data_IF_665668690523
#
_entry.id   IF_665668690523
#
_cell.length_a   1.000
_cell.length_b   1.000
_cell.length_c   1.000
_cell.angle_alpha   90.00
_cell.angle_beta   90.00
_cell.angle_gamma   90.00
#
_symmetry.space_group_name_H-M   'P 1'
#
loop_
_entity.id
_entity.type
_entity.pdbx_description
1 polymer ?
#
# COMPACT_ATOMS: atom_id res chain seq x y z
N UNK A 1 -2.30 14.84 20.18
CA UNK A 1 -1.12 13.92 19.97
C UNK A 1 -1.41 13.78 18.22
N UNK A 2 -0.95 14.47 17.09
CA UNK A 2 -0.30 13.94 16.17
C UNK A 2 -0.37 13.13 15.53
N UNK A 3 -0.63 12.22 14.66
CA UNK A 3 -0.22 10.06 13.84
C UNK A 3 0.57 10.87 12.71
N UNK A 4 1.35 10.46 12.28
CA UNK A 4 1.65 10.36 10.50
C UNK A 4 1.78 9.19 10.14
N UNK A 5 1.17 8.74 8.81
CA UNK A 5 2.47 7.44 8.40
C UNK A 5 3.94 7.70 8.12
N UNK A 6 4.29 7.35 8.14
CA UNK A 6 5.90 6.93 7.74
C UNK A 6 6.25 6.97 6.70
N UNK A 7 6.05 5.53 6.83
CA UNK A 7 6.14 4.59 5.67
C UNK A 7 5.21 3.25 5.35
N UNK A 8 4.66 2.79 4.09
CA UNK A 8 3.98 1.58 4.23
C UNK A 8 4.85 1.06 2.73
N UNK A 9 5.16 -0.54 2.77
CA UNK A 9 5.86 -1.61 2.24
C UNK A 9 4.44 -2.53 2.48
N UNK A 10 4.58 -2.73 0.67
CA UNK A 10 3.56 -4.08 0.64
C UNK A 10 3.70 -5.02 -0.91
N UNK A 11 3.52 -6.03 -0.50
CA UNK A 11 3.27 -6.99 -1.41
C UNK A 11 1.54 -6.69 -2.35
N UNK A 12 1.34 -6.63 -3.78
CA UNK A 12 0.29 -6.79 -4.52
C UNK A 12 -0.16 -8.08 -4.82
N UNK A 13 -1.29 -8.55 -5.23
CA UNK A 13 -1.57 -9.09 -5.45
C UNK A 13 -2.50 -9.75 -6.43
N UNK A 14 -3.02 -10.49 -7.53
CA UNK A 14 -3.93 -10.92 -8.67
C UNK A 14 -4.43 -12.27 -8.67
N UNK A 15 -5.85 -12.43 -8.25
CA UNK A 15 -5.51 -14.12 -8.58
C UNK A 15 -5.16 -14.79 -7.86
N UNK A 16 -4.46 -14.26 -6.31
CA UNK A 16 -3.38 -15.26 -5.70
C UNK A 16 -1.93 -15.22 -6.08
N UNK A 17 -1.57 -14.64 -7.08
CA UNK A 17 -0.53 -14.76 -7.51
C UNK A 17 0.27 -12.83 -7.27
N UNK A 18 1.54 -13.05 -6.82
CA UNK A 18 2.49 -11.83 -6.84
C UNK A 18 2.77 -10.89 -8.33
N UNK A 19 2.35 -9.72 -8.02
CA UNK A 19 1.86 -9.19 -9.41
C UNK A 19 3.18 -7.97 -9.08
N UNK A 20 3.86 -7.78 -8.10
CA UNK A 20 4.38 -6.66 -7.74
C UNK A 20 4.41 -6.63 -5.90
N UNK A 21 5.55 -5.14 -6.09
CA UNK A 21 5.21 -4.51 -4.33
C UNK A 21 5.29 -2.95 -4.54
N UNK A 22 4.49 -2.23 -3.72
CA UNK A 22 4.57 -1.14 -3.59
C UNK A 22 5.19 -0.25 -2.07
N UNK A 23 5.60 0.72 -2.47
CA UNK A 23 5.98 1.69 -1.88
C UNK A 23 5.67 3.20 -0.77
N UNK A 24 5.08 3.52 -0.30
CA UNK A 24 4.52 4.87 0.35
C UNK A 24 5.57 5.19 1.14
N UNK A 25 6.20 6.88 1.51
CA UNK A 25 6.95 7.17 2.45
C UNK A 25 6.59 8.70 2.27
N UNK A 26 7.21 8.96 3.55
CA UNK A 26 6.80 11.01 3.97
C UNK A 26 7.96 10.83 4.99
N UNK A 27 9.08 9.76 4.89
CA UNK A 27 10.32 10.20 5.69
C UNK A 27 10.55 11.67 5.33
N UNK A 28 10.97 12.17 4.11
CA UNK A 28 11.39 12.93 3.17
C UNK A 28 11.23 14.56 3.77
N UNK A 29 9.23 14.37 3.99
CA UNK A 29 8.75 15.47 4.30
C UNK A 29 8.56 16.13 5.78
N UNK A 30 8.80 17.02 6.28
CA UNK A 30 9.31 16.99 8.08
C UNK A 30 7.41 17.00 8.45
N UNK A 31 7.34 16.20 9.55
CA UNK A 31 6.07 15.41 10.55
C UNK A 31 4.97 16.77 10.30
N UNK A 32 4.90 17.95 10.51
CA UNK A 32 3.94 19.23 10.29
C UNK A 32 3.71 19.30 9.00
N UNK A 33 4.34 18.90 7.72
CA UNK A 33 3.77 18.71 6.29
C UNK A 33 3.10 17.49 6.00
N UNK A 34 2.92 16.46 6.62
CA UNK A 34 2.44 15.14 6.49
C UNK A 34 1.03 15.41 6.85
N UNK A 35 0.13 14.41 5.93
CA UNK A 35 -1.21 14.69 6.32
C UNK A 35 -0.99 13.64 7.53
N UNK A 36 -2.35 14.68 8.40
CA UNK A 36 -2.43 13.74 10.23
C UNK A 36 -3.54 13.03 9.93
N UNK A 37 -3.11 11.87 11.03
CA UNK A 37 -3.86 10.74 10.43
C UNK A 37 -4.54 10.70 12.32
N UNK A 38 -5.73 11.05 12.73
CA UNK A 38 -7.19 11.80 13.53
C UNK A 38 -7.29 10.37 13.88
N UNK A 39 -7.59 10.13 15.61
CA UNK A 39 -8.45 8.98 15.56
C UNK A 39 -9.98 9.19 15.40
N UNK A 40 -10.53 8.20 14.66
CA UNK A 40 -12.13 7.98 14.04
C UNK A 40 -11.62 8.70 13.21
N UNK A 41 -10.74 9.25 12.00
CA UNK A 41 -10.72 10.04 11.14
C UNK A 41 -10.62 8.75 9.72
N UNK A 42 -10.45 8.82 8.59
CA UNK A 42 -10.13 8.10 7.65
C UNK A 42 -9.43 9.11 7.12
N UNK A 43 -8.11 8.56 6.87
CA UNK A 43 -7.14 9.16 5.49
C UNK A 43 -6.50 8.70 4.44
N UNK A 44 -6.98 8.85 3.35
CA UNK A 44 -6.75 8.40 1.88
C UNK A 44 -5.44 9.03 1.52
N UNK A 45 -4.67 7.49 1.34
CA UNK A 45 -3.60 8.16 0.41
C UNK A 45 -3.43 7.25 -0.36
N UNK A 46 -2.72 8.20 -1.60
CA UNK A 46 -2.81 7.84 -3.04
C UNK A 46 -1.29 7.28 -3.11
N UNK A 47 -1.62 5.94 -3.91
CA UNK A 47 -0.03 5.32 -4.39
C UNK A 47 -0.52 4.76 -5.84
N UNK A 48 1.03 4.55 -6.39
CA UNK A 48 0.91 4.29 -7.90
C UNK A 48 2.20 3.26 -7.81
N UNK A 49 1.79 1.75 -8.57
CA UNK A 49 3.23 0.73 -8.63
C UNK A 49 2.91 0.80 -10.31
N UNK A 50 4.45 0.02 -10.52
CA UNK A 50 4.80 -0.45 -11.83
C UNK A 50 3.96 -1.81 -12.07
N UNK A 51 3.12 -2.04 -13.38
CA UNK A 51 2.73 -3.34 -13.76
C UNK A 51 3.52 -3.72 -14.35
N UNK A 52 4.53 -4.60 -14.38
CA UNK A 52 5.37 -5.13 -15.48
C UNK A 52 5.17 -6.55 -16.14
N UNK A 53 5.01 -6.62 -17.51
CA UNK A 53 4.37 -8.20 -18.10
C UNK A 53 5.69 -8.83 -17.86
N UNK A 54 5.98 -9.85 -17.54
CA UNK A 54 6.62 -10.92 -17.41
C UNK A 54 6.30 -12.60 -17.75
N UNK A 55 7.04 -13.51 -17.59
CA UNK A 55 6.70 -15.14 -17.92
C UNK A 55 5.70 -15.19 -16.93
N UNK A 56 5.98 -14.98 -15.82
CA UNK A 56 5.57 -15.51 -14.45
C UNK A 56 4.36 -14.46 -14.32
N UNK A 57 4.01 -13.65 -14.46
CA UNK A 57 2.13 -12.62 -14.23
C UNK A 57 1.51 -12.79 -15.65
N UNK A 58 2.19 -13.17 -16.44
CA UNK A 58 1.69 -12.94 -18.20
C UNK A 58 0.04 -12.70 -18.06
N UNK A 59 -0.59 -13.94 -16.98
CA UNK A 59 -2.14 -14.47 -17.30
C UNK A 59 -2.22 -13.32 -16.62
N UNK A 60 -2.34 -12.87 -15.04
CA UNK A 60 -2.81 -11.85 -14.46
C UNK A 60 -2.74 -10.46 -14.94
N UNK A 61 -1.49 -10.17 -15.80
CA UNK A 61 -1.10 -8.73 -16.49
C UNK A 61 -2.62 -8.85 -17.49
N UNK A 62 -2.62 -9.82 -18.50
CA UNK A 62 -3.50 -9.98 -19.84
C UNK A 62 -4.95 -9.52 -18.31
N UNK A 63 -5.35 -10.29 -17.60
CA UNK A 63 -6.55 -10.49 -16.55
C UNK A 63 -7.06 -8.74 -16.50
N UNK A 64 -6.01 -8.36 -15.68
CA UNK A 64 -6.00 -6.77 -15.10
C UNK A 64 -6.32 -5.98 -16.73
N UNK A 65 -5.73 -6.22 -17.86
CA UNK A 65 -5.53 -5.09 -18.96
C UNK A 65 -6.75 -5.45 -19.83
N UNK A 66 -7.40 -6.32 -19.97
CA UNK A 66 -8.73 -6.98 -20.70
C UNK A 66 -9.94 -6.73 -19.23
N UNK A 67 -9.72 -6.62 -18.90
CA UNK A 67 -10.88 -5.86 -17.84
C UNK A 67 -11.69 -7.31 -17.25
N UNK A 68 -11.28 -8.36 -17.18
CA UNK A 68 -11.37 -9.39 -16.69
C UNK A 68 -11.91 -9.39 -14.85
N UNK A 69 -12.30 -10.46 -14.17
CA UNK A 69 -12.77 -10.45 -12.88
C UNK A 69 -11.17 -10.60 -12.25
N UNK A 70 -11.24 -9.94 -11.30
CA UNK A 70 -9.96 -10.25 -11.02
C UNK A 70 -9.99 -10.06 -9.16
N UNK A 71 -9.57 -11.04 -8.37
CA UNK A 71 -9.47 -10.78 -6.83
C UNK A 71 -8.17 -10.08 -6.66
N UNK A 72 -7.97 -9.25 -6.05
CA UNK A 72 -6.73 -8.19 -5.41
C UNK A 72 -6.39 -8.59 -4.01
N UNK A 73 -5.03 -8.64 -3.73
CA UNK A 73 -5.03 -8.50 -2.19
C UNK A 73 -3.91 -7.99 -2.11
N UNK A 74 -3.07 -7.24 -1.08
CA UNK A 74 -2.45 -6.15 -0.74
C UNK A 74 -1.80 -6.70 0.82
N UNK A 75 -1.08 -7.30 1.04
CA UNK A 75 -0.22 -7.39 2.20
C UNK A 75 0.84 -6.86 2.38
N UNK A 76 1.46 -6.35 3.92
CA UNK A 76 1.99 -5.49 4.10
C UNK A 76 2.59 -4.81 5.07
N UNK A 77 3.06 -4.06 5.77
CA UNK A 77 3.11 -3.44 7.24
C UNK A 77 3.53 -1.61 6.65
N UNK A 78 2.56 -1.16 7.71
CA UNK A 78 2.83 0.54 7.96
C UNK A 78 3.31 1.07 9.18
N UNK A 79 4.28 2.04 8.77
CA UNK A 79 4.81 2.46 9.69
C UNK A 79 4.18 3.69 10.67
N UNK A 80 3.26 3.68 11.47
CA UNK A 80 2.11 5.35 11.91
C UNK A 80 3.51 5.86 13.19
N UNK A 81 3.75 7.08 13.04
CA UNK A 81 4.48 7.67 13.92
C UNK A 81 3.67 9.33 14.33
N UNK A 82 4.58 9.30 15.87
CA UNK A 82 4.57 10.94 15.95
C UNK A 82 5.87 11.58 16.61
N UNK A 83 5.85 12.88 16.74
CA UNK A 83 7.14 12.88 17.63
C UNK A 83 7.76 12.15 18.48
N UNK A 84 7.03 11.51 19.22
CA UNK A 84 8.10 10.53 20.68
C UNK A 84 7.95 9.18 20.38
N UNK A 85 6.78 8.85 19.22
CA UNK A 85 7.39 7.05 19.22
C UNK A 85 6.74 6.88 17.65
N UNK A 86 6.96 5.64 17.16
CA UNK A 86 6.55 5.22 16.17
C UNK A 86 5.73 3.74 16.28
N UNK A 87 5.11 3.18 15.51
CA UNK A 87 4.77 1.57 15.60
C UNK A 87 5.00 1.35 14.23
N UNK A 88 4.65 -0.13 14.11
CA UNK A 88 4.54 -0.96 12.91
C UNK A 88 3.36 -1.96 12.95
N UNK A 89 2.35 -1.84 12.13
CA UNK A 89 1.52 -2.76 12.24
C UNK A 89 2.06 -3.46 10.79
N UNK A 90 1.65 -4.68 10.56
CA UNK A 90 0.65 -6.00 10.00
C UNK A 90 -0.35 -5.89 8.93
N UNK A 91 -0.69 -5.65 7.68
CA UNK A 91 -1.94 -5.44 7.24
C UNK A 91 -2.06 -6.79 6.30
N UNK A 92 -3.45 -7.57 6.03
CA UNK A 92 -4.05 -8.10 5.21
C UNK A 92 -5.33 -7.40 4.49
N UNK A 93 -5.56 -6.93 3.61
CA UNK A 93 -6.79 -6.59 2.90
C UNK A 93 -6.66 -6.93 1.56
N UNK A 94 -8.36 -7.17 1.24
CA UNK A 94 -8.72 -7.87 0.01
C UNK A 94 -9.87 -7.28 -0.92
N UNK A 95 -9.41 -7.10 -1.91
CA UNK A 95 -10.63 -6.31 -2.75
C UNK A 95 -10.86 -7.24 -3.80
N UNK A 96 -12.56 -8.13 -3.54
CA UNK A 96 -13.21 -8.45 -4.77
C UNK A 96 -14.31 -8.21 -5.24
#
# INVERSE_FOLDING_TARGET
MVLTVSTINYELYANGNNVGEGHFTTEDIPEAGRPPLFANDNLTLSNTFELVNDDKISKEYLAITTNQAVKYEAKGQITIESFLTAVTKDFDSTLG
#
